data_IF_400064209482
#
_entry.id   IF_400064209482
#
_cell.length_a   1.000
_cell.length_b   1.000
_cell.length_c   1.000
_cell.angle_alpha   90.00
_cell.angle_beta   90.00
_cell.angle_gamma   90.00
#
_symmetry.space_group_name_H-M   'P 1'
#
loop_
_entity.id
_entity.type
_entity.pdbx_description
1 polymer ?
#
# COMPACT_ATOMS: atom_id res chain seq x y z
N UNK A 1 19.06 -4.58 -9.18
CA UNK A 1 17.53 -4.35 -9.83
C UNK A 1 16.73 -4.41 -8.52
N UNK A 2 16.29 -3.13 -8.60
CA UNK A 2 15.50 -2.03 -7.54
C UNK A 2 14.37 -3.08 -7.24
N UNK A 3 13.94 -4.32 -6.55
CA UNK A 3 12.65 -5.12 -6.35
C UNK A 3 11.42 -4.55 -5.67
N UNK A 4 11.23 -3.00 -6.15
CA UNK A 4 10.24 -1.99 -6.56
C UNK A 4 9.12 -2.89 -7.51
N UNK A 5 9.72 -2.86 -8.42
CA UNK A 5 9.18 -3.50 -9.74
C UNK A 5 9.30 -4.82 -10.17
N UNK A 6 9.18 -5.75 -8.71
CA UNK A 6 9.33 -7.22 -9.34
C UNK A 6 7.60 -7.15 -9.30
N UNK A 7 7.57 -7.79 -10.42
CA UNK A 7 5.92 -8.32 -10.54
C UNK A 7 5.04 -9.32 -9.00
N UNK A 8 6.01 -9.96 -8.37
CA UNK A 8 5.52 -10.48 -7.03
C UNK A 8 5.05 -9.24 -6.15
N UNK A 9 6.07 -8.46 -5.87
CA UNK A 9 5.80 -7.33 -5.12
C UNK A 9 4.57 -5.77 -5.34
N UNK A 10 4.53 -5.79 -6.69
CA UNK A 10 3.33 -5.47 -7.67
C UNK A 10 2.03 -5.93 -6.27
N UNK A 11 2.03 -7.48 -6.88
CA UNK A 11 1.06 -8.43 -6.96
C UNK A 11 0.64 -8.53 -5.14
N UNK A 12 1.83 -8.49 -4.49
CA UNK A 12 1.46 -8.17 -2.86
C UNK A 12 0.52 -6.54 -2.70
N UNK A 13 1.09 -6.09 -3.23
CA UNK A 13 0.43 -4.30 -3.11
C UNK A 13 -0.82 -4.61 -3.79
N UNK A 14 -1.69 -4.81 -4.95
CA UNK A 14 -2.44 -5.36 -5.06
C UNK A 14 -3.86 -6.18 -4.25
N UNK A 15 -3.08 -7.37 -3.73
CA UNK A 15 -3.52 -7.72 -2.83
C UNK A 15 -4.05 -7.36 -1.73
N UNK A 16 -3.00 -6.44 -0.82
CA UNK A 16 -3.40 -5.67 0.04
C UNK A 16 -4.43 -4.73 -0.30
N UNK A 17 -4.37 -3.73 -1.25
CA UNK A 17 -4.89 -2.79 -1.56
C UNK A 17 -6.71 -3.18 -1.79
N UNK A 18 -6.49 -4.79 -2.38
CA UNK A 18 -7.62 -5.42 -2.64
C UNK A 18 -8.89 -5.88 -1.31
N UNK A 19 -7.58 -6.41 -0.53
CA UNK A 19 -8.36 -6.33 1.30
C UNK A 19 -8.63 -5.28 1.88
N UNK A 20 -8.36 -4.26 1.33
CA UNK A 20 -8.17 -2.74 2.29
C UNK A 20 -9.99 -2.67 1.92
N UNK A 21 -10.08 -2.37 0.56
CA UNK A 21 -11.19 -2.38 -0.29
C UNK A 21 -12.94 -3.55 0.14
N UNK A 22 -12.15 -4.44 0.49
CA UNK A 22 -13.31 -5.81 0.89
C UNK A 22 -14.10 -5.29 2.25
N UNK A 23 -12.66 -4.82 2.99
CA UNK A 23 -12.84 -4.59 4.74
C UNK A 23 -13.70 -2.70 4.16
N UNK A 24 -13.71 -1.92 4.10
CA UNK A 24 -14.48 -0.65 3.40
C UNK A 24 -13.54 -0.33 4.25
N UNK A 25 -11.81 -0.02 4.78
CA UNK A 25 -11.42 1.03 5.06
C UNK A 25 -10.26 1.81 4.11
N UNK A 26 -10.52 2.81 4.35
CA UNK A 26 -10.02 3.73 4.04
C UNK A 26 -8.33 4.29 3.55
N UNK A 27 -7.66 4.56 2.72
CA UNK A 27 -6.18 5.01 3.04
C UNK A 27 -5.65 6.04 3.95
N UNK A 28 -6.52 6.62 4.56
CA UNK A 28 -6.24 7.25 5.89
C UNK A 28 -6.39 7.11 7.18
N UNK A 29 -7.42 5.68 7.01
CA UNK A 29 -7.43 5.00 8.35
C UNK A 29 -6.46 3.78 8.87
N UNK A 30 -6.21 3.12 7.69
CA UNK A 30 -5.03 2.55 7.84
C UNK A 30 -3.72 3.62 7.77
N UNK A 31 -3.47 4.63 7.18
CA UNK A 31 -2.23 5.04 7.20
C UNK A 31 -2.06 5.34 9.42
N UNK A 32 -3.51 6.29 9.61
CA UNK A 32 -3.41 6.48 10.87
C UNK A 32 -3.23 5.21 12.06
N UNK A 33 -3.18 4.03 11.41
CA UNK A 33 -2.93 2.67 12.22
C UNK A 33 -1.40 2.29 12.59
N UNK A 34 -0.46 3.18 11.10
CA UNK A 34 0.95 3.27 10.82
C UNK A 34 1.28 4.59 11.97
N UNK A 35 0.86 5.36 12.24
CA UNK A 35 0.99 6.56 12.46
C UNK A 35 1.74 7.79 11.36
N UNK A 36 0.70 7.06 10.23
CA UNK A 36 1.75 7.80 9.00
C UNK A 36 0.59 8.91 8.83
N UNK A 37 0.62 9.73 7.69
CA UNK A 37 0.07 10.51 6.63
C UNK A 37 -0.63 9.59 5.61
N UNK A 38 -2.00 9.59 5.21
CA UNK A 38 -2.59 8.53 4.46
C UNK A 38 -1.79 8.69 2.79
N UNK A 39 -1.05 9.74 2.15
CA UNK A 39 0.07 9.87 0.92
C UNK A 39 0.95 8.61 1.39
N UNK A 40 1.59 7.86 2.40
CA UNK A 40 2.32 7.00 3.06
C UNK A 40 1.88 5.50 2.21
N UNK A 41 0.27 5.61 2.76
CA UNK A 41 -0.39 4.22 1.93
C UNK A 41 -0.60 4.38 0.42
N UNK A 42 -1.25 5.87 0.04
CA UNK A 42 -1.23 6.06 -1.55
C UNK A 42 -0.03 5.76 -2.31
N UNK A 43 1.20 6.42 -1.72
CA UNK A 43 2.56 6.25 -2.63
C UNK A 43 2.80 4.57 -2.20
N UNK A 44 2.46 3.78 -1.70
CA UNK A 44 2.41 1.86 -1.44
C UNK A 44 1.80 1.48 -2.72
N UNK A 45 0.25 1.92 -2.77
CA UNK A 45 -0.69 1.44 -3.41
C UNK A 45 -0.10 1.66 -4.76
N UNK A 46 0.42 2.98 -4.88
CA UNK A 46 0.70 4.00 -6.21
C UNK A 46 2.04 2.84 -7.05
N UNK A 47 2.99 2.18 -6.25
CA UNK A 47 4.08 1.42 -6.21
C UNK A 47 5.10 2.33 -6.25
N UNK A 48 5.23 3.98 -5.88
CA UNK A 48 5.97 5.56 -5.63
C UNK A 48 6.80 4.93 -4.41
N UNK A 49 6.78 3.92 -3.66
CA UNK A 49 7.14 3.74 -2.27
C UNK A 49 6.91 2.31 -1.77
N UNK A 50 8.02 1.73 -1.29
CA UNK A 50 8.01 0.71 -1.02
C UNK A 50 7.42 0.73 0.53
N UNK A 51 6.75 -0.72 0.84
CA UNK A 51 6.86 -0.82 2.55
C UNK A 51 8.52 -1.67 2.95
N UNK A 52 8.46 -0.49 4.01
CA UNK A 52 9.79 -0.65 4.63
C UNK A 52 9.71 -0.75 6.14
#
# INVERSE_FOLDING_TARGET
MSSVYSEEYQYVIRVLRETRLEKGITQEKLARAFGRPQSFIAKIENGERRLV
#
